data_IF_525586656703
#
_entry.id   IF_525586656703
#
_cell.length_a   1.000
_cell.length_b   1.000
_cell.length_c   1.000
_cell.angle_alpha   90.00
_cell.angle_beta   90.00
_cell.angle_gamma   90.00
#
_symmetry.space_group_name_H-M   'P 1'
#
loop_
_entity.id
_entity.type
_entity.pdbx_description
1 polymer ?
#
# COMPACT_ATOMS: atom_id res chain seq x y z
N UNK A 1 27.34 -0.31 -12.93
CA UNK A 1 25.98 -0.38 -12.52
C UNK A 1 25.16 -0.72 -13.59
N UNK A 2 24.35 -1.42 -13.26
CA UNK A 2 23.35 -2.13 -14.30
C UNK A 2 22.35 -1.22 -14.01
N UNK A 3 22.11 0.18 -14.95
CA UNK A 3 20.87 0.86 -14.89
C UNK A 3 19.37 0.02 -14.80
N UNK A 4 18.77 -0.24 -14.28
CA UNK A 4 17.75 -1.02 -14.66
C UNK A 4 16.57 0.16 -15.00
N UNK A 5 16.17 -0.17 -16.52
CA UNK A 5 15.39 -0.05 -17.47
C UNK A 5 13.97 0.74 -16.74
N UNK A 6 13.25 1.87 -17.47
CA UNK A 6 12.02 1.89 -16.61
C UNK A 6 10.89 0.59 -17.71
N UNK A 7 10.15 1.01 -16.86
CA UNK A 7 9.01 -0.17 -18.01
C UNK A 7 7.99 0.24 -18.92
N UNK A 8 8.83 2.15 -18.95
CA UNK A 8 8.76 3.04 -20.55
C UNK A 8 9.38 2.38 -21.33
N UNK A 9 10.95 1.97 -20.86
CA UNK A 9 11.78 1.58 -21.71
C UNK A 9 11.61 0.34 -21.80
N UNK A 10 10.88 -0.80 -21.39
CA UNK A 10 10.82 -1.77 -21.86
C UNK A 10 9.91 -2.39 -22.66
N UNK A 11 10.14 -3.01 -23.84
CA UNK A 11 9.30 -3.06 -24.79
C UNK A 11 8.63 -4.88 -24.22
N UNK A 12 7.65 -4.84 -25.43
CA UNK A 12 6.97 -6.47 -25.33
C UNK A 12 7.68 -7.12 -25.25
N UNK A 13 8.60 -7.09 -26.48
CA UNK A 13 9.30 -8.26 -26.70
C UNK A 13 10.46 -8.91 -25.70
N UNK A 14 10.79 -7.65 -24.61
CA UNK A 14 11.87 -7.95 -23.22
C UNK A 14 10.60 -8.55 -22.27
N UNK A 15 9.30 -8.31 -22.22
CA UNK A 15 8.62 -8.77 -21.18
C UNK A 15 8.20 -10.30 -21.90
N UNK A 16 8.00 -10.60 -23.15
CA UNK A 16 7.09 -11.49 -23.23
C UNK A 16 8.49 -12.94 -23.70
N UNK A 17 10.01 -12.03 -23.76
CA UNK A 17 11.16 -13.03 -23.61
C UNK A 17 10.84 -13.65 -22.03
N UNK A 18 11.18 -12.57 -20.64
CA UNK A 18 11.18 -13.04 -19.44
C UNK A 18 10.47 -13.59 -19.09
N UNK A 19 8.75 -13.66 -19.31
CA UNK A 19 6.99 -14.34 -19.22
C UNK A 19 7.49 -15.93 -19.97
N UNK A 20 8.72 -16.14 -20.56
CA UNK A 20 8.67 -17.15 -21.96
C UNK A 20 7.16 -17.80 -22.56
N UNK A 21 7.01 -16.49 -23.19
CA UNK A 21 5.56 -16.12 -23.96
C UNK A 21 6.09 -15.60 -25.17
N UNK A 22 5.13 -15.79 -26.38
CA UNK A 22 4.91 -15.08 -27.48
C UNK A 22 4.67 -13.02 -27.60
N UNK A 23 4.72 -12.38 -28.16
CA UNK A 23 4.44 -11.66 -28.39
C UNK A 23 2.82 -11.58 -28.62
N UNK A 24 2.63 -12.57 -29.66
CA UNK A 24 1.29 -12.32 -29.96
C UNK A 24 -0.01 -13.21 -28.67
N UNK A 25 1.06 -13.95 -27.95
CA UNK A 25 0.18 -14.48 -26.56
C UNK A 25 0.16 -13.13 -25.67
N UNK A 26 0.81 -12.42 -25.87
CA UNK A 26 1.16 -10.72 -24.91
C UNK A 26 -0.07 -10.26 -25.23
N UNK A 27 -0.06 -9.86 -26.37
CA UNK A 27 -1.33 -9.05 -27.20
C UNK A 27 -2.99 -10.05 -27.25
N UNK A 28 -2.78 -11.15 -26.65
CA UNK A 28 -4.10 -11.37 -26.98
C UNK A 28 -4.66 -10.88 -25.06
N UNK A 29 -3.84 -10.94 -24.40
CA UNK A 29 -4.00 -10.11 -23.29
C UNK A 29 -4.15 -9.05 -22.95
N UNK A 30 -3.29 -7.84 -23.46
CA UNK A 30 -3.17 -6.77 -23.49
C UNK A 30 -2.88 -5.92 -24.54
N UNK A 31 -3.20 -5.15 -24.94
CA UNK A 31 -3.48 -4.33 -25.99
C UNK A 31 -1.74 -3.13 -25.80
N UNK A 32 -1.67 -3.11 -24.56
CA UNK A 32 0.26 -2.27 -24.42
C UNK A 32 0.41 -2.53 -23.31
N UNK A 33 1.38 -2.16 -23.18
CA UNK A 33 2.23 -2.20 -21.51
C UNK A 33 1.51 -1.47 -20.88
N UNK A 34 1.11 0.01 -21.42
CA UNK A 34 0.00 0.72 -20.02
C UNK A 34 -1.09 0.32 -19.90
N UNK A 35 -1.67 -0.66 -20.62
CA UNK A 35 -2.67 -1.41 -20.27
C UNK A 35 -2.89 -2.36 -19.15
N UNK A 36 -1.82 -3.08 -19.71
CA UNK A 36 -1.36 -4.54 -18.53
C UNK A 36 -0.65 -3.45 -17.06
N UNK A 37 0.07 -2.19 -17.00
CA UNK A 37 0.37 -1.58 -16.02
C UNK A 37 -1.11 -1.13 -15.26
N UNK A 38 -2.03 -0.33 -15.99
CA UNK A 38 -3.22 -0.29 -14.94
C UNK A 38 -3.58 -1.59 -14.58
N UNK A 39 -3.64 -2.58 -15.28
CA UNK A 39 -4.71 -3.24 -14.50
C UNK A 39 -3.71 -4.18 -13.30
N UNK A 40 -2.53 -4.11 -13.39
CA UNK A 40 -2.08 -4.05 -12.18
C UNK A 40 -1.57 -3.37 -10.86
N UNK A 41 -2.21 -2.02 -11.31
CA UNK A 41 -2.55 -0.66 -10.80
C UNK A 41 -3.75 -1.19 -9.72
N UNK A 42 -4.81 -1.26 -10.64
CA UNK A 42 -6.42 -1.63 -10.37
C UNK A 42 -6.05 -2.91 -9.26
N UNK A 43 -5.72 -4.35 -9.35
CA UNK A 43 -5.27 -5.21 -8.60
C UNK A 43 -4.51 -4.73 -7.14
N UNK A 44 -3.78 -3.80 -7.13
CA UNK A 44 -2.89 -3.69 -5.99
C UNK A 44 -4.14 -2.79 -5.42
N UNK A 45 -4.69 -1.46 -5.90
CA UNK A 45 -5.89 -0.64 -5.55
C UNK A 45 -7.12 -1.55 -4.78
N UNK A 46 -7.62 -2.77 -5.32
CA UNK A 46 -8.59 -4.12 -4.94
C UNK A 46 -7.84 -4.63 -3.77
N UNK A 47 -6.69 -4.81 -3.81
CA UNK A 47 -5.90 -5.97 -2.78
C UNK A 47 -6.44 -4.89 -1.67
N UNK A 48 -5.54 -3.81 -2.05
CA UNK A 48 -5.72 -2.83 -0.53
C UNK A 48 -7.24 -2.75 -0.03
N UNK A 49 -7.69 -2.21 -1.04
CA UNK A 49 -9.31 -2.18 -0.48
C UNK A 49 -9.91 -2.99 0.26
N UNK A 50 -9.63 -4.71 -0.41
CA UNK A 50 -10.17 -5.91 0.31
C UNK A 50 -9.59 -5.90 1.65
N UNK A 51 -8.47 -5.62 1.77
CA UNK A 51 -7.70 -6.05 3.32
C UNK A 51 -8.51 -4.64 4.49
N UNK A 52 -8.95 -4.13 3.72
CA UNK A 52 -9.26 -2.68 4.58
C UNK A 52 -11.05 -3.48 5.14
N UNK A 53 -11.60 -3.47 3.78
CA UNK A 53 -13.09 -3.81 4.23
C UNK A 53 -12.96 -5.32 5.09
N UNK A 54 -12.28 -6.20 5.06
CA UNK A 54 -12.01 -7.53 5.88
C UNK A 54 -12.01 -7.32 6.75
N UNK A 55 -11.00 -6.03 7.31
CA UNK A 55 -10.65 -5.96 8.43
C UNK A 55 -11.24 -4.73 9.31
N UNK A 56 -12.68 -4.47 8.89
CA UNK A 56 -12.61 -2.69 9.30
C UNK A 56 -13.27 -2.92 10.61
N UNK A 57 -13.94 -3.93 10.53
CA UNK A 57 -14.40 -4.39 12.72
C UNK A 57 -12.73 -4.33 13.27
N UNK A 58 -11.97 -4.81 13.04
CA UNK A 58 -10.82 -4.95 13.77
C UNK A 58 -10.41 -3.14 14.14
N UNK A 59 -10.05 -2.88 13.21
CA UNK A 59 -10.27 -1.10 13.21
C UNK A 59 -10.76 -0.25 13.96
N UNK A 60 -12.50 -0.60 13.90
CA UNK A 60 -13.27 0.14 14.67
C UNK A 60 -13.01 -0.45 16.12
N UNK A 61 -12.86 -1.72 16.54
CA UNK A 61 -12.73 -2.34 17.93
C UNK A 61 -11.58 -1.29 18.57
N UNK A 62 -10.34 -0.58 17.40
CA UNK A 62 -8.78 -0.33 18.23
C UNK A 62 -8.23 -1.40 18.11
N UNK A 63 -8.43 -3.12 17.46
CA UNK A 63 -7.48 -3.79 17.93
C UNK A 63 -6.32 -3.65 16.44
N UNK A 64 -5.65 -2.61 16.85
CA UNK A 64 -4.61 -2.05 15.45
C UNK A 64 -3.37 -3.35 15.60
N UNK A 65 -3.05 -3.97 16.59
CA UNK A 65 -2.36 -5.28 16.11
C UNK A 65 -3.03 -6.04 15.16
N UNK A 66 -4.03 -6.81 15.90
CA UNK A 66 -4.56 -7.86 14.70
C UNK A 66 -4.92 -7.47 13.38
N UNK A 67 -5.94 -6.12 12.84
CA UNK A 67 -5.41 -5.38 11.68
C UNK A 67 -4.40 -4.84 10.98
N UNK A 68 -3.63 -4.92 11.86
CA UNK A 68 -2.06 -4.74 10.95
C UNK A 68 -1.36 -6.47 10.65
N UNK A 69 -1.53 -7.49 11.59
CA UNK A 69 -0.97 -8.31 11.44
C UNK A 69 -1.78 -9.23 9.92
N UNK A 70 -3.32 -9.19 10.08
CA UNK A 70 -3.67 -9.68 8.90
C UNK A 70 -3.45 -9.08 7.69
N UNK A 71 -3.56 -7.62 7.59
CA UNK A 71 -2.88 -6.65 6.40
C UNK A 71 -1.27 -7.60 6.16
N UNK A 72 -0.60 -7.74 7.08
CA UNK A 72 0.97 -8.14 6.71
C UNK A 72 0.54 -9.73 6.05
N UNK A 73 -0.22 -10.13 6.42
CA UNK A 73 -0.07 -11.42 6.25
C UNK A 73 -0.71 -11.31 4.91
N UNK A 74 -1.71 -10.76 4.75
CA UNK A 74 -2.35 -10.19 2.90
C UNK A 74 -1.33 -9.42 2.31
N UNK A 75 -0.54 -8.87 2.24
CA UNK A 75 0.48 -8.37 1.63
C UNK A 75 1.34 -9.67 1.33
N UNK A 76 1.87 -10.69 2.06
CA UNK A 76 2.97 -11.56 2.18
C UNK A 76 2.42 -12.42 0.97
N UNK A 77 0.85 -13.13 1.05
CA UNK A 77 0.22 -13.54 0.40
C UNK A 77 0.05 -13.08 -1.30
N UNK A 78 -0.06 -12.06 -1.66
CA UNK A 78 0.22 -11.06 -2.66
C UNK A 78 1.78 -10.68 -3.04
N UNK A 79 2.66 -11.27 -2.53
CA UNK A 79 3.95 -11.12 -2.76
C UNK A 79 4.52 -11.14 -4.29
N UNK A 80 4.24 -11.80 -5.26
CA UNK A 80 4.40 -11.61 -6.44
C UNK A 80 3.52 -10.66 -7.17
N UNK A 81 2.26 -9.88 -6.86
CA UNK A 81 1.73 -8.44 -7.46
C UNK A 81 2.47 -7.26 -6.51
N UNK A 82 3.29 -7.82 -5.41
CA UNK A 82 4.02 -6.18 -5.22
C UNK A 82 5.43 -6.46 -5.80
N UNK A 83 5.65 -7.35 -6.14
CA UNK A 83 6.83 -7.54 -6.93
C UNK A 83 7.07 -7.20 -8.50
N UNK A 84 5.29 -7.03 -9.04
CA UNK A 84 5.06 -6.95 -10.07
C UNK A 84 5.28 -4.81 -9.96
N UNK A 85 4.32 -4.44 -8.57
CA UNK A 85 4.31 -3.44 -8.91
C UNK A 85 5.37 -2.33 -8.22
N UNK A 86 6.54 -2.75 -7.38
CA UNK A 86 7.96 -2.53 -7.01
C UNK A 86 9.06 -2.70 -8.33
N UNK A 87 8.25 -3.05 -9.60
CA UNK A 87 9.96 -2.94 -10.53
C UNK A 87 9.18 -0.78 -11.62
N UNK A 88 8.49 -0.94 -10.71
CA UNK A 88 8.37 0.51 -11.76
C UNK A 88 8.93 1.39 -10.62
N UNK A 89 10.18 2.11 -10.84
CA UNK A 89 10.60 2.85 -9.62
C UNK A 89 9.24 4.21 -9.68
N UNK A 90 8.37 4.40 -10.68
CA UNK A 90 7.85 5.95 -10.97
C UNK A 90 6.28 5.76 -10.56
N UNK A 91 5.99 4.47 -9.55
CA UNK A 91 4.91 4.58 -8.90
C UNK A 91 4.44 5.43 -7.86
N UNK A 92 5.17 6.51 -8.12
CA UNK A 92 4.41 7.56 -7.45
C UNK A 92 2.63 8.01 -7.50
N UNK A 93 2.08 7.87 -8.45
CA UNK A 93 1.23 8.16 -8.96
C UNK A 93 0.29 7.27 -7.99
N UNK A 94 -0.09 6.10 -8.04
CA UNK A 94 -0.61 4.62 -7.70
C UNK A 94 -0.45 4.84 -5.77
N UNK A 95 0.77 5.01 -5.85
CA UNK A 95 1.41 5.45 -3.89
C UNK A 95 0.28 6.55 -3.51
N UNK A 96 0.38 7.93 -4.59
CA UNK A 96 -0.93 8.69 -4.13
C UNK A 96 -2.05 8.31 -4.05
N UNK A 97 -2.26 7.43 -4.99
CA UNK A 97 -3.82 6.89 -4.96
C UNK A 97 -4.29 5.90 -4.33
N UNK A 98 -3.38 5.18 -3.33
CA UNK A 98 -3.30 4.68 -2.31
C UNK A 98 -3.64 5.26 -0.77
N UNK A 99 -2.66 6.44 -0.55
CA UNK A 99 -3.07 7.10 0.23
C UNK A 99 -3.98 7.95 0.68
N UNK A 100 -4.68 8.76 -0.37
CA UNK A 100 -5.61 9.37 -0.78
C UNK A 100 -7.04 8.30 -0.36
N UNK A 101 -7.12 6.91 -0.80
CA UNK A 101 -8.14 6.14 -0.36
C UNK A 101 -8.28 5.23 1.14
N UNK A 102 -6.76 5.75 1.56
CA UNK A 102 -6.55 5.22 3.25
C UNK A 102 -6.87 6.49 3.97
N UNK A 103 -6.61 7.90 3.68
CA UNK A 103 -7.05 9.02 3.96
C UNK A 103 -8.62 9.33 4.14
N UNK A 104 -9.04 8.60 3.19
CA UNK A 104 -10.90 8.94 3.04
C UNK A 104 -11.33 7.66 3.94
N UNK A 105 -10.57 6.78 4.15
CA UNK A 105 -11.30 5.73 5.10
C UNK A 105 -10.90 5.92 6.53
N UNK A 106 -9.38 6.74 6.93
CA UNK A 106 -9.40 7.05 8.20
C UNK A 106 -10.61 8.15 8.81
N UNK A 107 -10.99 9.40 7.86
CA UNK A 107 -11.72 10.06 7.64
C UNK A 107 -13.08 9.53 8.18
N UNK A 108 -13.71 8.66 7.46
CA UNK A 108 -14.90 8.53 7.37
C UNK A 108 -15.27 7.45 8.60
N UNK A 109 -14.48 6.55 8.80
CA UNK A 109 -14.34 5.47 9.96
C UNK A 109 -13.40 6.30 11.49
N UNK A 110 -12.98 6.85 11.50
CA UNK A 110 -12.29 8.13 12.83
C UNK A 110 -13.30 8.75 13.18
N UNK A 111 -14.12 8.74 14.42
CA UNK A 111 -14.77 9.92 14.22
C UNK A 111 -14.19 10.73 15.48
N UNK A 112 -14.11 12.02 15.19
CA UNK A 112 -13.92 13.00 16.70
C UNK A 112 -12.38 13.13 16.71
N UNK A 113 -11.53 13.11 15.32
CA UNK A 113 -10.16 13.79 15.10
C UNK A 113 -10.07 14.49 16.14
N UNK A 114 -9.68 14.68 17.01
CA UNK A 114 -9.49 16.29 17.89
C UNK A 114 -8.28 17.25 17.32
N UNK A 115 -8.73 18.20 16.97
CA UNK A 115 -7.33 19.54 17.08
C UNK A 115 -8.36 20.46 15.92
N UNK A 116 -7.18 21.14 15.34
CA UNK A 116 -7.48 21.77 13.61
C UNK A 116 -7.40 21.26 13.05
N UNK A 117 -8.72 21.64 12.07
CA UNK A 117 -8.39 20.44 10.69
C UNK A 117 -7.75 20.38 9.92
N UNK A 118 -7.24 21.35 9.90
CA UNK A 118 -5.70 21.33 8.79
C UNK A 118 -4.55 20.71 9.77
N UNK A 119 -4.18 21.17 10.65
CA UNK A 119 -3.40 20.33 11.65
C UNK A 119 -3.29 18.89 11.49
N UNK A 120 -4.43 18.97 11.86
CA UNK A 120 -5.24 17.20 12.01
C UNK A 120 -5.13 16.26 10.70
N UNK A 121 -5.34 16.96 9.44
CA UNK A 121 -5.19 16.36 8.21
C UNK A 121 -3.88 16.28 7.94
N UNK A 122 -3.28 17.18 8.22
CA UNK A 122 -1.48 17.55 7.85
C UNK A 122 -1.07 16.26 8.91
N UNK A 123 -1.03 15.94 9.73
CA UNK A 123 -0.68 14.80 10.86
C UNK A 123 -1.12 13.72 10.50
N UNK A 124 -2.60 13.10 9.82
CA UNK A 124 -2.85 11.86 9.08
C UNK A 124 -2.19 11.73 7.64
N UNK A 125 -1.80 12.81 7.28
CA UNK A 125 -0.94 12.42 5.80
C UNK A 125 0.15 12.13 6.01
N UNK A 126 1.00 12.62 7.17
CA UNK A 126 2.83 12.08 7.70
C UNK A 126 2.60 11.04 8.30
N UNK A 127 1.66 10.87 8.49
CA UNK A 127 1.31 9.00 9.43
C UNK A 127 1.21 8.10 8.14
N UNK A 128 0.49 8.69 6.91
CA UNK A 128 0.16 7.78 6.23
C UNK A 128 1.49 7.57 5.41
N UNK A 129 2.04 8.67 5.36
CA UNK A 129 3.36 8.22 4.82
C UNK A 129 4.80 7.81 5.28
N UNK A 130 4.85 7.91 6.36
CA UNK A 130 5.41 6.96 7.44
C UNK A 130 5.11 5.28 7.41
N UNK A 131 3.55 4.93 7.19
CA UNK A 131 2.96 3.84 7.52
C UNK A 131 2.96 3.28 6.31
N UNK A 132 2.76 3.66 5.00
CA UNK A 132 2.98 3.12 3.80
C UNK A 132 4.37 2.92 3.07
N UNK A 133 5.15 3.99 3.26
CA UNK A 133 6.39 3.74 3.32
C UNK A 133 7.27 2.94 4.02
N UNK A 134 7.29 2.11 5.68
CA UNK A 134 7.36 1.53 6.17
C UNK A 134 7.00 -0.39 5.25
N UNK A 135 5.54 -0.07 4.70
CA UNK A 135 5.43 -1.50 4.11
C UNK A 135 6.26 -1.47 3.04
N UNK A 136 6.24 -0.81 2.12
CA UNK A 136 7.21 -0.52 0.56
C UNK A 136 8.75 -1.07 0.85
N UNK A 137 9.16 -0.49 2.00
CA UNK A 137 10.68 -1.14 2.33
C UNK A 137 10.73 -2.65 3.27
N UNK A 138 9.08 -3.05 3.39
CA UNK A 138 9.54 -3.94 4.00
C UNK A 138 9.33 -5.38 2.45
N UNK A 139 8.48 -4.49 2.01
CA UNK A 139 8.62 -5.34 0.49
C UNK A 139 9.41 -5.25 -0.71
N UNK A 140 10.17 -4.31 -0.81
CA UNK A 140 11.53 -4.14 -1.42
C UNK A 140 12.18 -5.11 -0.50
N UNK A 141 12.58 -4.97 0.43
CA UNK A 141 13.66 -6.24 1.51
C UNK A 141 13.12 -7.91 1.22
N UNK A 142 12.18 -7.83 0.54
CA UNK A 142 11.45 -9.35 -0.22
C UNK A 142 10.40 -10.24 1.33
N UNK A 143 10.04 -9.09 1.69
CA UNK A 143 9.74 -9.01 3.25
C UNK A 143 10.26 -10.28 4.34
N UNK A 144 11.46 -10.17 4.15
CA UNK A 144 12.05 -11.00 5.15
C UNK A 144 11.82 -10.57 7.03
N UNK A 145 11.45 -9.21 7.06
CA UNK A 145 11.23 -9.51 8.75
C UNK A 145 9.76 -10.03 9.01
N UNK A 146 9.42 -11.09 10.03
CA UNK A 146 8.41 -11.33 10.49
C UNK A 146 7.13 -10.47 10.32
N UNK A 147 5.91 -11.39 9.83
CA UNK A 147 4.81 -10.59 9.77
C UNK A 147 4.30 -9.74 11.13
N UNK A 148 4.65 -10.64 12.35
CA UNK A 148 4.24 -10.31 13.72
C UNK A 148 5.02 -8.96 13.87
N UNK A 149 6.54 -8.82 13.64
CA UNK A 149 7.18 -7.10 14.33
C UNK A 149 6.26 -6.24 13.22
N UNK A 150 6.05 -6.66 11.92
CA UNK A 150 5.71 -5.42 11.07
C UNK A 150 4.45 -4.96 11.88
N UNK A 151 3.53 -6.27 12.26
CA UNK A 151 2.35 -5.85 12.60
C UNK A 151 2.68 -4.85 13.70
N UNK A 152 2.94 -5.14 14.67
CA UNK A 152 4.02 -4.98 16.17
C UNK A 152 4.09 -3.44 16.10
N UNK A 153 4.90 -2.97 15.01
CA UNK A 153 5.61 -1.82 14.52
C UNK A 153 4.46 -0.59 13.98
N UNK A 154 3.48 -1.27 13.21
CA UNK A 154 2.42 -0.32 12.57
C UNK A 154 1.55 -0.01 13.46
N UNK A 155 1.19 -1.50 14.58
CA UNK A 155 0.19 -1.07 15.54
C UNK A 155 0.58 0.28 16.17
N UNK A 156 2.46 -0.07 16.83
CA UNK A 156 2.73 1.53 17.56
C UNK A 156 2.57 2.77 17.28
N UNK A 157 2.62 2.68 15.56
CA UNK A 157 2.71 3.73 15.23
C UNK A 157 1.40 4.56 15.26
N UNK A 158 0.05 3.44 14.78
CA UNK A 158 -0.97 3.94 15.20
C UNK A 158 -1.70 4.52 16.29
N UNK A 159 -1.10 4.07 17.43
CA UNK A 159 -1.26 3.97 18.83
C UNK A 159 -0.95 5.18 18.67
N UNK A 160 0.15 5.53 18.99
CA UNK A 160 0.83 6.91 19.11
C UNK A 160 0.22 8.19 18.32
N UNK A 161 0.13 8.02 16.89
CA UNK A 161 -0.99 9.12 16.18
C UNK A 161 -2.35 9.52 16.84
N UNK A 162 -3.27 7.88 17.62
CA UNK A 162 -4.25 8.62 17.99
C UNK A 162 -4.69 8.97 19.47
N UNK A 163 -2.88 8.57 20.55
CA UNK A 163 -2.85 8.99 21.89
C UNK A 163 -2.59 10.66 22.02
N UNK A 164 -1.72 10.72 20.78
CA UNK A 164 -1.40 13.00 20.52
C UNK A 164 -2.67 13.48 20.28
N UNK A 165 -3.57 12.68 19.67
CA UNK A 165 -5.16 13.38 18.81
C UNK A 165 -6.04 13.29 20.29
N UNK A 166 -6.17 12.09 20.70
CA UNK A 166 -7.06 12.37 21.87
C UNK A 166 -6.71 13.37 23.55
N UNK A 167 -5.52 13.13 23.45
CA UNK A 167 -4.98 14.20 24.89
C UNK A 167 -4.76 15.70 25.03
N UNK A 168 -5.27 16.42 23.91
CA UNK A 168 -6.02 17.66 23.36
C UNK A 168 -7.75 17.87 24.01
N UNK A 169 -8.33 16.71 24.01
CA UNK A 169 -9.82 17.27 24.33
C UNK A 169 -10.11 17.12 26.30
N UNK A 170 -8.79 16.94 26.47
CA UNK A 170 -9.30 16.74 27.94
C UNK A 170 -8.14 18.43 28.97
N UNK A 171 -7.96 19.20 28.06
CA UNK A 171 -7.35 20.65 28.81
C UNK A 171 -8.15 21.50 28.24
#
# INVERSE_FOLDING_TARGET
MIKEKRLTDITVSELAKRASITRKTFYNHYNSIEAMVNEVEERVIGTVVAILDTNQELFRQGNMYEFFLRTAKSLQRHKDLWRLFSLEKENYRIIEKIKSYLERYIFVNIKNIAGEAEVTKFKVSVYLDSLVGMFLKWMDRSMRIPVEKIAEMAAGMTTFLLSETYSRVNK
#
